data_IF_206848626670
#
_entry.id   IF_206848626670
#
_cell.length_a   1.000
_cell.length_b   1.000
_cell.length_c   1.000
_cell.angle_alpha   90.00
_cell.angle_beta   90.00
_cell.angle_gamma   90.00
#
_symmetry.space_group_name_H-M   'P 1'
#
loop_
_entity.id
_entity.type
_entity.pdbx_description
1 polymer ?
#
# COMPACT_ATOMS: atom_id res chain seq x y z
N UNK A 1 -31.72 38.98 17.22
CA UNK A 1 -30.84 37.58 17.01
C UNK A 1 -30.08 37.66 18.12
N UNK A 2 -30.34 37.01 19.37
CA UNK A 2 -29.83 36.36 20.76
C UNK A 2 -28.26 35.98 20.38
N UNK A 3 -27.25 36.78 21.25
CA UNK A 3 -26.35 36.53 21.36
C UNK A 3 -25.86 34.98 21.56
N UNK A 4 -26.73 34.09 22.49
CA UNK A 4 -26.90 32.49 22.77
C UNK A 4 -27.13 31.89 21.34
N UNK A 5 -27.83 32.50 20.11
CA UNK A 5 -28.25 31.53 18.89
C UNK A 5 -26.45 31.63 17.87
N UNK A 6 -26.21 32.93 18.10
CA UNK A 6 -25.02 33.39 17.14
C UNK A 6 -24.16 32.57 18.05
N UNK A 7 -23.43 32.08 18.98
CA UNK A 7 -22.24 31.48 20.04
C UNK A 7 -22.86 29.68 19.66
N UNK A 8 -24.42 29.46 19.29
CA UNK A 8 -24.90 27.82 19.23
C UNK A 8 -24.43 27.20 17.82
N UNK A 9 -24.79 28.69 16.57
CA UNK A 9 -24.34 28.20 15.29
C UNK A 9 -22.71 28.36 15.25
N UNK A 10 -21.99 29.26 16.00
CA UNK A 10 -20.52 29.30 16.50
C UNK A 10 -19.63 28.22 16.31
N UNK A 11 -20.53 26.94 17.54
CA UNK A 11 -19.77 25.86 18.07
C UNK A 11 -20.63 24.95 17.17
N UNK A 12 -21.00 25.02 16.67
CA UNK A 12 -22.11 24.22 15.65
C UNK A 12 -20.64 24.20 13.96
N UNK A 13 -20.89 25.08 14.05
CA UNK A 13 -19.80 25.39 12.98
C UNK A 13 -18.02 24.86 12.93
N UNK A 14 -18.07 25.32 14.27
CA UNK A 14 -16.36 24.95 15.03
C UNK A 14 -16.37 23.09 14.59
N UNK A 15 -17.73 22.65 15.35
CA UNK A 15 -17.64 20.75 15.23
C UNK A 15 -17.41 20.31 14.01
N UNK A 16 -18.36 21.08 12.73
CA UNK A 16 -18.45 20.82 11.35
C UNK A 16 -17.19 20.67 11.12
N UNK A 17 -16.49 21.84 11.10
CA UNK A 17 -15.04 21.98 10.59
C UNK A 17 -13.59 21.35 11.37
N UNK A 18 -13.69 21.19 12.78
CA UNK A 18 -12.95 20.01 13.40
C UNK A 18 -13.19 18.87 12.83
N UNK A 19 -14.09 18.16 12.27
CA UNK A 19 -14.30 16.51 11.75
C UNK A 19 -13.44 16.74 10.72
N UNK A 20 -12.05 16.87 10.76
CA UNK A 20 -10.74 16.87 9.89
C UNK A 20 -10.81 15.57 9.58
N UNK A 21 -11.87 14.48 9.33
CA UNK A 21 -11.31 13.14 8.55
C UNK A 21 -9.67 13.10 8.26
N UNK A 22 -8.86 12.48 9.59
CA UNK A 22 -8.04 11.77 9.37
C UNK A 22 -7.91 10.64 8.13
N UNK A 23 -8.25 11.08 6.74
CA UNK A 23 -8.52 10.27 5.87
C UNK A 23 -7.38 9.59 5.16
N UNK A 24 -6.74 8.58 5.29
CA UNK A 24 -5.72 7.90 4.39
C UNK A 24 -5.81 8.26 3.03
N UNK A 25 -4.83 8.26 2.58
CA UNK A 25 -4.73 8.84 0.97
C UNK A 25 -5.08 7.51 0.38
N UNK A 26 -5.69 6.69 0.00
CA UNK A 26 -6.20 5.31 -0.62
C UNK A 26 -5.49 5.11 -1.84
N UNK A 27 -5.27 4.30 -2.38
CA UNK A 27 -4.49 3.22 -3.51
C UNK A 27 -4.90 2.39 -4.04
N UNK A 28 -5.60 1.61 -4.99
CA UNK A 28 -5.34 0.75 -5.76
C UNK A 28 -4.30 -0.02 -6.15
N UNK A 29 -3.86 -0.88 -6.13
CA UNK A 29 -2.62 -1.66 -7.36
C UNK A 29 -2.55 -0.75 -8.62
N UNK A 30 -4.07 -1.13 -9.22
CA UNK A 30 -3.73 -0.63 -10.51
C UNK A 30 -3.47 0.88 -10.91
N UNK A 31 -3.70 1.67 -9.88
CA UNK A 31 -3.26 3.18 -9.73
C UNK A 31 -1.87 3.28 -10.71
N UNK A 32 -1.95 4.41 -11.51
CA UNK A 32 -0.57 4.86 -12.18
C UNK A 32 0.75 4.40 -11.43
N UNK A 33 0.69 4.80 -9.82
CA UNK A 33 1.73 5.40 -8.90
C UNK A 33 2.15 4.15 -8.73
N UNK A 34 1.27 2.94 -8.46
CA UNK A 34 1.57 1.80 -7.88
C UNK A 34 1.93 0.53 -8.90
N UNK A 35 1.16 0.47 -9.79
CA UNK A 35 1.18 -0.95 -10.32
C UNK A 35 0.47 -0.44 -11.86
N UNK A 36 0.88 0.32 -12.84
CA UNK A 36 0.10 0.83 -14.03
C UNK A 36 0.47 -0.85 -15.28
N UNK A 37 -1.09 -0.96 -15.44
CA UNK A 37 -1.50 -1.88 -15.97
C UNK A 37 -0.97 -2.37 -17.43
N UNK A 38 -0.84 -0.78 -18.04
CA UNK A 38 -0.39 -0.94 -19.65
C UNK A 38 1.45 -0.89 -19.95
N UNK A 39 2.15 -1.76 -21.00
CA UNK A 39 3.05 -1.99 -21.06
C UNK A 39 3.97 -0.40 -21.51
N UNK A 40 2.95 0.33 -21.96
CA UNK A 40 3.44 1.79 -22.54
C UNK A 40 3.87 2.27 -21.14
N UNK A 41 3.19 2.80 -20.06
CA UNK A 41 2.98 3.21 -18.72
C UNK A 41 4.12 2.46 -17.87
N UNK A 42 4.46 0.93 -18.30
CA UNK A 42 5.19 0.23 -17.65
C UNK A 42 7.17 0.71 -17.94
N UNK A 43 6.93 0.92 -19.41
CA UNK A 43 7.99 1.37 -20.00
C UNK A 43 8.67 2.56 -19.35
N UNK A 44 7.41 3.62 -19.67
CA UNK A 44 7.90 5.10 -18.81
C UNK A 44 8.14 5.37 -17.69
N UNK A 45 7.31 4.65 -16.32
CA UNK A 45 8.32 4.44 -15.06
C UNK A 45 9.34 3.96 -15.41
N UNK A 46 9.87 2.94 -15.89
CA UNK A 46 11.22 2.45 -15.85
C UNK A 46 12.16 3.36 -16.11
N UNK A 47 11.86 4.47 -17.22
CA UNK A 47 12.49 5.52 -17.81
C UNK A 47 12.82 6.47 -16.76
N UNK A 48 11.42 7.34 -16.48
CA UNK A 48 10.98 8.73 -15.71
C UNK A 48 11.06 8.34 -14.25
N UNK A 49 11.55 6.45 -13.82
CA UNK A 49 11.36 6.72 -12.42
C UNK A 49 10.14 7.29 -11.62
N UNK A 50 9.16 6.25 -11.30
CA UNK A 50 7.93 6.02 -10.97
C UNK A 50 7.65 7.36 -9.53
N UNK A 51 6.63 8.51 -9.98
CA UNK A 51 5.77 9.12 -8.87
C UNK A 51 6.19 8.90 -7.57
N UNK A 52 6.91 8.79 -6.50
CA UNK A 52 6.48 8.35 -4.88
C UNK A 52 5.06 8.34 -4.72
N UNK A 53 4.58 7.67 -3.63
CA UNK A 53 3.61 7.73 -3.10
C UNK A 53 4.34 8.99 -2.15
N UNK A 54 2.98 10.11 -1.68
CA UNK A 54 3.82 10.83 -0.40
C UNK A 54 2.94 10.58 0.70
N UNK A 55 3.55 10.00 1.84
CA UNK A 55 2.86 9.97 3.36
C UNK A 55 3.37 11.55 3.84
N UNK A 56 2.39 11.71 5.28
CA UNK A 56 2.71 12.95 5.80
C UNK A 56 1.94 12.29 7.46
N UNK A 57 2.55 13.11 8.35
CA UNK A 57 2.44 12.75 9.77
C UNK A 57 0.72 13.06 10.11
N UNK A 58 -0.23 14.14 9.06
CA UNK A 58 -1.36 14.21 9.34
C UNK A 58 -1.88 13.26 8.32
N UNK A 59 -1.24 12.88 7.53
CA UNK A 59 -2.00 11.95 6.47
C UNK A 59 -1.04 10.68 6.14
N UNK A 60 -1.49 9.60 6.76
CA UNK A 60 -1.24 8.52 5.91
C UNK A 60 -2.13 8.17 4.45
N UNK A 61 -0.80 6.95 3.71
CA UNK A 61 -1.36 6.58 3.34
C UNK A 61 -1.31 4.81 2.76
N UNK A 62 -2.00 4.36 1.69
CA UNK A 62 -2.89 3.03 2.44
C UNK A 62 -2.93 2.61 0.94
N UNK A 63 -2.52 1.73 0.89
CA UNK A 63 -2.33 1.02 -0.51
C UNK A 63 -3.15 -0.80 -0.15
N UNK A 64 -4.13 -0.88 -0.72
CA UNK A 64 -4.95 -2.39 -1.19
C UNK A 64 -4.97 -2.53 -2.10
N UNK A 65 -5.43 -3.96 -2.18
CA UNK A 65 -5.60 -4.52 -3.59
C UNK A 65 -6.10 -5.84 -3.34
N UNK A 66 -6.99 -6.83 -3.63
CA UNK A 66 -7.37 -7.61 -3.75
C UNK A 66 -7.62 -8.49 -5.09
N UNK A 67 -7.16 -9.59 -5.42
CA UNK A 67 -7.12 -10.53 -6.83
C UNK A 67 -7.97 -11.47 -6.74
N UNK A 68 -9.42 -11.73 -7.37
CA UNK A 68 -10.26 -12.64 -7.25
C UNK A 68 -10.53 -13.47 -8.32
N UNK A 69 -9.75 -13.24 -9.34
CA UNK A 69 -9.68 -14.25 -10.54
C UNK A 69 -8.57 -14.47 -11.33
N UNK A 70 -8.35 -15.52 -11.45
CA UNK A 70 -7.04 -15.93 -12.56
C UNK A 70 -6.56 -15.14 -13.41
N UNK A 71 -7.61 -14.53 -14.27
CA UNK A 71 -7.52 -13.33 -15.30
C UNK A 71 -6.96 -12.12 -14.95
N UNK A 72 -7.01 -11.27 -13.69
CA UNK A 72 -6.20 -10.47 -13.18
C UNK A 72 -4.74 -10.56 -12.42
N UNK A 73 -4.94 -11.81 -12.34
CA UNK A 73 -3.40 -11.97 -11.96
C UNK A 73 -2.46 -12.16 -13.27
N UNK A 74 -3.13 -13.16 -14.10
CA UNK A 74 -2.27 -12.83 -15.67
C UNK A 74 -1.84 -12.27 -16.17
N UNK A 75 -2.50 -10.96 -16.13
CA UNK A 75 -2.13 -9.32 -16.69
C UNK A 75 -0.94 -8.69 -15.94
N UNK A 76 -1.43 -8.90 -14.23
CA UNK A 76 0.15 -8.43 -13.38
C UNK A 76 1.15 -8.96 -13.21
N UNK A 77 1.70 -8.26 -14.27
CA UNK A 77 3.63 -8.21 -14.01
C UNK A 77 3.93 -8.43 -12.70
N UNK A 78 5.39 -7.85 -12.22
CA UNK A 78 6.66 -7.74 -11.35
C UNK A 78 6.30 -6.54 -11.09
N UNK A 79 5.59 -5.94 -9.87
CA UNK A 79 5.13 -4.60 -9.52
C UNK A 79 6.02 -3.81 -8.98
N UNK A 80 6.45 -2.87 -8.63
CA UNK A 80 7.28 -1.54 -7.92
C UNK A 80 7.15 -0.40 -7.89
N UNK A 81 6.90 0.15 -6.95
CA UNK A 81 6.25 1.56 -6.14
C UNK A 81 7.57 1.94 -5.16
N UNK A 82 7.25 3.70 -4.99
CA UNK A 82 8.40 3.73 -4.06
C UNK A 82 6.96 4.49 -2.64
N UNK A 83 7.15 4.66 -1.82
CA UNK A 83 6.60 6.12 -1.08
C UNK A 83 7.57 6.48 0.05
N UNK A 84 7.49 7.68 0.00
CA UNK A 84 8.37 8.77 0.60
C UNK A 84 7.87 9.61 1.55
N UNK A 85 8.16 10.46 2.91
CA UNK A 85 7.76 11.12 3.75
C UNK A 85 7.72 12.36 2.65
N UNK A 86 6.76 13.63 3.16
CA UNK A 86 6.92 14.83 3.03
C UNK A 86 7.73 15.14 4.14
N UNK A 87 8.34 16.39 3.72
CA UNK A 87 9.35 17.27 4.76
C UNK A 87 9.88 16.80 5.82
N UNK A 88 10.84 15.64 5.70
CA UNK A 88 11.92 14.67 6.26
C UNK A 88 11.31 14.01 7.40
N UNK A 89 11.95 12.81 7.56
CA UNK A 89 11.30 11.87 8.67
C UNK A 89 11.51 10.64 8.36
N UNK A 90 11.32 9.55 9.39
CA UNK A 90 10.86 8.30 8.86
C UNK A 90 9.69 7.83 8.32
N UNK A 91 9.79 6.27 8.30
CA UNK A 91 8.59 5.94 7.76
C UNK A 91 8.00 4.71 8.39
N UNK A 92 6.68 4.51 8.93
CA UNK A 92 6.10 3.17 9.74
C UNK A 92 5.28 2.57 8.58
N UNK A 93 5.97 1.05 8.14
CA UNK A 93 5.23 0.56 7.06
C UNK A 93 4.28 -0.28 7.93
N UNK A 94 3.06 -0.60 7.68
CA UNK A 94 2.38 -1.74 8.12
C UNK A 94 1.47 -2.60 7.62
N UNK A 95 1.80 -3.39 7.29
CA UNK A 95 0.90 -4.74 6.90
C UNK A 95 -0.34 -5.21 7.49
N UNK A 96 -1.24 -4.65 7.27
CA UNK A 96 -2.51 -4.89 8.55
C UNK A 96 -3.20 -5.66 7.68
N UNK A 97 -3.34 -6.52 6.35
CA UNK A 97 -3.35 -7.74 5.77
C UNK A 97 -2.41 -8.32 4.76
N UNK A 98 -2.71 -9.66 4.80
CA UNK A 98 -1.67 -10.25 3.19
C UNK A 98 -2.24 -11.63 3.05
N UNK A 99 -2.47 -12.27 1.87
CA UNK A 99 -2.16 -13.44 1.44
C UNK A 99 -1.49 -13.35 -0.17
N UNK A 100 -0.29 -13.97 0.22
CA UNK A 100 0.07 -14.15 -1.02
C UNK A 100 0.58 -15.71 -0.89
N UNK A 101 0.59 -16.20 -2.11
CA UNK A 101 0.93 -18.22 -2.17
C UNK A 101 2.19 -18.13 -1.57
N UNK A 102 2.24 -19.21 -0.48
CA UNK A 102 3.91 -20.17 -0.68
C UNK A 102 3.48 -21.59 -0.46
N UNK A 103 4.50 -22.28 -0.99
CA UNK A 103 4.78 -23.79 -0.95
C UNK A 103 4.22 -24.20 0.44
N UNK A 104 3.16 -25.22 0.53
CA UNK A 104 2.93 -25.45 2.12
C UNK A 104 3.86 -26.50 2.60
N UNK A 105 4.68 -27.18 1.43
CA UNK A 105 5.22 -28.15 2.31
C UNK A 105 6.62 -27.46 2.43
N UNK A 106 7.23 -26.65 1.54
CA UNK A 106 9.10 -26.04 1.76
C UNK A 106 8.84 -24.73 2.40
N UNK A 107 7.23 -24.08 2.59
CA UNK A 107 7.54 -22.52 3.23
C UNK A 107 8.15 -21.76 2.12
N UNK A 108 8.25 -21.84 1.19
CA UNK A 108 8.96 -21.12 -0.19
C UNK A 108 8.04 -20.49 -0.51
N UNK A 109 8.17 -18.49 -0.84
CA UNK A 109 7.07 -17.81 -1.38
C UNK A 109 7.04 -18.18 -3.10
N UNK A 110 5.85 -18.55 -3.46
CA UNK A 110 5.23 -18.53 -5.00
C UNK A 110 5.32 -16.92 -5.25
N UNK A 111 4.25 -16.01 -4.27
CA UNK A 111 4.25 -14.71 -4.44
C UNK A 111 4.61 -14.24 -3.71
N UNK A 112 5.15 -13.02 -3.40
CA UNK A 112 6.04 -12.26 -2.18
C UNK A 112 5.84 -11.00 -2.30
N UNK A 113 6.12 -10.48 -1.14
CA UNK A 113 6.21 -8.88 -1.21
C UNK A 113 7.24 -8.53 -0.20
N UNK A 114 8.53 -7.64 -0.87
CA UNK A 114 9.51 -7.44 -0.32
C UNK A 114 9.80 -6.29 -0.19
N UNK A 115 10.35 -5.34 1.09
CA UNK A 115 10.61 -3.71 1.25
C UNK A 115 11.89 -3.60 0.97
N UNK A 116 12.47 -2.57 0.32
CA UNK A 116 14.10 -2.19 0.05
C UNK A 116 13.64 -0.51 0.94
N UNK A 117 14.19 -0.85 1.74
CA UNK A 117 15.01 0.31 2.87
C UNK A 117 15.76 1.21 2.15
N UNK A 118 15.65 2.47 2.99
CA UNK A 118 16.53 3.75 2.56
C UNK A 118 17.86 3.63 2.50
N UNK A 119 18.42 2.92 3.21
CA UNK A 119 19.64 2.49 3.12
C UNK A 119 20.24 1.14 2.63
N UNK A 120 19.55 0.77 1.12
CA UNK A 120 19.25 -0.28 0.68
C UNK A 120 19.55 -1.31 0.88
N UNK A 121 19.02 -1.87 2.24
CA UNK A 121 18.55 -3.07 3.10
C UNK A 121 17.54 -3.53 2.31
N UNK A 122 17.47 -5.34 2.32
CA UNK A 122 15.70 -5.37 2.41
C UNK A 122 15.27 -6.72 3.12
N UNK A 123 14.07 -6.53 3.56
CA UNK A 123 13.56 -7.77 3.71
C UNK A 123 13.50 -9.05 3.62
N UNK A 124 13.32 -10.01 4.07
CA UNK A 124 12.78 -11.51 3.33
C UNK A 124 11.71 -11.56 2.78
N UNK A 125 11.61 -12.43 2.01
CA UNK A 125 10.17 -12.35 1.14
C UNK A 125 9.36 -12.68 2.27
N UNK A 126 8.11 -11.78 2.25
CA UNK A 126 7.26 -11.30 2.99
C UNK A 126 5.74 -12.29 2.02
N UNK A 127 5.42 -13.53 2.43
CA UNK A 127 3.66 -14.25 1.98
C UNK A 127 3.26 -15.17 2.50
N UNK A 128 2.27 -15.76 2.23
CA UNK A 128 1.68 -16.46 3.60
C UNK A 128 0.38 -15.92 3.57
N UNK A 129 -0.30 -15.55 5.19
CA UNK A 129 -1.40 -15.08 5.56
C UNK A 129 -0.96 -14.30 6.77
N UNK A 130 -1.47 -13.05 6.54
CA UNK A 130 -0.86 -12.13 7.35
C UNK A 130 -2.31 -11.37 7.77
N UNK A 131 -3.24 -11.87 9.49
CA UNK A 131 -4.42 -11.51 9.62
C UNK A 131 -4.22 -9.78 10.12
N UNK A 132 -5.70 -8.89 10.21
CA UNK A 132 -5.50 -7.98 11.65
C UNK A 132 -5.02 -8.42 12.76
N UNK A 133 -4.98 -9.53 13.24
CA UNK A 133 -4.53 -9.84 14.38
C UNK A 133 -3.35 -9.97 14.41
N UNK A 134 -2.25 -10.58 13.55
CA UNK A 134 -0.89 -10.80 13.64
C UNK A 134 0.13 -9.83 12.27
N UNK A 135 -0.24 -8.40 12.26
CA UNK A 135 0.24 -7.12 11.90
C UNK A 135 1.69 -6.90 12.14
N UNK A 136 2.13 -7.54 10.75
CA UNK A 136 3.65 -6.81 10.74
C UNK A 136 4.35 -5.68 10.44
N UNK A 137 5.05 -4.94 10.96
CA UNK A 137 5.20 -3.77 11.16
C UNK A 137 7.30 -3.43 10.96
N UNK A 138 7.07 -2.42 10.16
CA UNK A 138 8.78 -2.26 9.98
C UNK A 138 8.66 -0.63 10.01
N UNK A 139 10.07 -0.11 10.10
CA UNK A 139 10.79 1.32 10.22
C UNK A 139 11.54 1.91 9.60
N UNK A 140 11.59 2.60 8.57
CA UNK A 140 12.65 2.86 7.83
C UNK A 140 13.02 4.61 8.49
N UNK A 141 14.40 5.17 8.53
CA UNK A 141 14.20 6.30 9.28
C UNK A 141 15.07 7.34 8.00
N UNK A 142 15.00 7.04 7.02
CA UNK A 142 15.71 7.84 5.63
C UNK A 142 14.01 8.82 4.92
N UNK A 143 12.66 7.43 5.21
CA UNK A 143 11.65 7.78 4.98
C UNK A 143 11.38 7.95 3.38
N UNK A 144 12.37 7.04 2.45
CA UNK A 144 12.39 6.65 1.43
C UNK A 144 12.23 4.99 0.97
N UNK A 145 11.00 4.35 0.52
CA UNK A 145 10.74 2.78 0.95
C UNK A 145 10.39 2.55 -0.29
N UNK A 146 10.85 1.52 -0.80
CA UNK A 146 10.81 0.81 -2.24
C UNK A 146 9.70 -0.44 -2.03
N UNK A 147 8.45 -0.74 -2.33
CA UNK A 147 7.94 -2.20 -2.93
C UNK A 147 8.09 -2.82 -3.76
N UNK A 148 8.30 -4.01 -3.41
CA UNK A 148 8.35 -5.06 -4.62
C UNK A 148 7.18 -6.31 -4.65
N UNK A 149 6.64 -6.25 -5.25
CA UNK A 149 5.34 -7.17 -5.29
C UNK A 149 5.52 -8.24 -6.15
N UNK A 150 5.48 -9.61 -6.37
CA UNK A 150 6.20 -10.61 -7.24
C UNK A 150 4.96 -11.78 -7.18
N UNK A 151 4.17 -11.53 -8.47
CA UNK A 151 3.31 -12.45 -8.72
C UNK A 151 3.57 -13.34 -9.06
N UNK A 152 3.67 -14.71 -9.04
CA UNK A 152 3.95 -15.79 -10.30
C UNK A 152 2.98 -16.10 -11.57
N UNK A 153 2.76 -15.06 -12.11
CA UNK A 153 1.78 -15.23 -12.99
C UNK A 153 1.68 -16.27 -13.63
N UNK A 154 3.21 -17.19 -13.95
CA UNK A 154 2.64 -18.68 -14.86
C UNK A 154 2.02 -19.31 -14.09
N UNK A 155 1.95 -19.46 -13.05
CA UNK A 155 0.73 -20.09 -12.24
C UNK A 155 -0.59 -19.56 -11.58
N UNK A 156 -1.73 -20.11 -12.71
CA UNK A 156 -3.35 -19.19 -12.55
C UNK A 156 -3.59 -19.54 -11.16
N UNK A 157 -4.56 -19.21 -10.73
CA UNK A 157 -5.06 -18.96 -9.50
C UNK A 157 -6.73 -20.12 -9.81
N UNK A 158 -6.32 -21.20 -8.37
CA UNK A 158 -8.00 -21.26 -8.84
C UNK A 158 -8.91 -20.73 -8.31
N UNK A 159 -10.06 -21.49 -8.63
CA UNK A 159 -11.35 -20.71 -9.02
C UNK A 159 -12.10 -20.12 -8.01
N UNK A 160 -11.56 -20.35 -6.74
CA UNK A 160 -11.76 -20.02 -5.43
C UNK A 160 -10.52 -19.29 -4.69
N UNK A 161 -9.40 -19.15 -5.44
CA UNK A 161 -8.27 -18.82 -4.45
C UNK A 161 -8.10 -17.46 -4.50
N UNK A 162 -8.17 -16.68 -3.78
CA UNK A 162 -7.74 -14.87 -3.89
C UNK A 162 -6.29 -14.38 -3.37
N UNK A 163 -5.50 -13.65 -3.89
CA UNK A 163 -4.67 -12.62 -3.17
C UNK A 163 -4.89 -11.14 -2.42
N UNK A 164 -4.38 -11.22 -1.37
CA UNK A 164 -5.05 -9.80 -0.69
C UNK A 164 -3.42 -9.16 -0.28
N UNK A 165 -3.76 -7.79 -0.41
CA UNK A 165 -2.86 -6.85 0.46
C UNK A 165 -3.39 -5.21 0.94
N UNK A 166 -3.06 -5.39 1.93
CA UNK A 166 -3.07 -4.29 2.24
C UNK A 166 -2.29 -3.64 3.58
N UNK A 167 -1.72 -2.10 2.89
CA UNK A 167 -0.47 -1.99 3.60
C UNK A 167 -0.67 -0.27 3.54
N UNK A 168 -0.22 0.02 4.88
CA UNK A 168 -0.46 1.64 5.51
C UNK A 168 0.40 2.26 5.97
N UNK A 169 1.31 3.15 5.47
CA UNK A 169 2.04 3.63 5.10
C UNK A 169 1.94 5.47 6.16
#
# INVERSE_FOLDING_TARGET
MNLFSFLLLYFILIDFFWNISCSYARYQLNHNKVCPSSKLTKIYQFISKPDPLTTTPSRATNVRYMWNTWKSVRDSDDCSFKVQTSGGGGIYIVITRLHLRQNPSSRICTDFLRIRFSNGTKTDRICGRITPQDVATFTDSGGDVKLYLVIANHIPLETNETLEIDIVF
#
